data_IF_477692399292
#
_entry.id   IF_477692399292
#
_cell.length_a   1.000
_cell.length_b   1.000
_cell.length_c   1.000
_cell.angle_alpha   90.00
_cell.angle_beta   90.00
_cell.angle_gamma   90.00
#
_symmetry.space_group_name_H-M   'P 1'
#
loop_
_entity.id
_entity.type
_entity.pdbx_description
1 polymer ?
#
# COMPACT_ATOMS: atom_id res chain seq x y z
N UNK A 1 -25.70 -1.20 -7.35
CA UNK A 1 -24.15 -0.77 -7.08
C UNK A 1 -23.36 -1.50 -7.02
N UNK A 2 -22.91 -3.01 -6.08
CA UNK A 2 -21.60 -3.78 -5.97
C UNK A 2 -21.77 -4.96 -7.23
N UNK A 3 -22.87 -5.08 -8.21
CA UNK A 3 -22.52 -5.45 -9.36
C UNK A 3 -22.00 -4.88 -10.54
N UNK A 4 -22.16 -3.53 -10.19
CA UNK A 4 -21.32 -2.40 -11.58
C UNK A 4 -19.85 -2.43 -10.92
N UNK A 5 -19.29 -2.60 -9.67
CA UNK A 5 -18.07 -2.58 -9.08
C UNK A 5 -17.47 -4.02 -9.46
N UNK A 6 -18.17 -4.72 -9.42
CA UNK A 6 -17.87 -6.80 -9.49
C UNK A 6 -17.51 -6.32 -11.02
N UNK A 7 -18.25 -5.91 -12.11
CA UNK A 7 -17.99 -6.14 -13.06
C UNK A 7 -16.87 -5.09 -13.84
N UNK A 8 -16.64 -3.60 -12.84
CA UNK A 8 -15.59 -3.13 -13.50
C UNK A 8 -14.07 -3.69 -12.74
N UNK A 9 -14.12 -4.56 -11.61
CA UNK A 9 -12.93 -5.10 -11.16
C UNK A 9 -12.56 -6.41 -11.66
N UNK A 10 -13.67 -7.18 -12.41
CA UNK A 10 -13.37 -8.50 -13.33
C UNK A 10 -13.06 -7.50 -14.73
N UNK A 11 -13.17 -6.47 -15.58
CA UNK A 11 -12.52 -6.14 -16.49
C UNK A 11 -11.25 -5.75 -16.21
N UNK A 12 -10.50 -5.24 -15.03
CA UNK A 12 -9.61 -4.85 -14.65
C UNK A 12 -8.48 -6.42 -14.69
N UNK A 13 -9.27 -7.10 -13.68
CA UNK A 13 -8.89 -8.44 -13.31
C UNK A 13 -8.39 -9.10 -14.88
N UNK A 14 -9.05 -9.35 -15.91
CA UNK A 14 -9.52 -10.29 -16.38
C UNK A 14 -8.66 -9.66 -17.94
N UNK A 15 -7.95 -8.18 -17.74
CA UNK A 15 -7.36 -7.45 -18.67
C UNK A 15 -5.83 -8.40 -18.69
N UNK A 16 -5.19 -8.66 -19.99
CA UNK A 16 -3.80 -9.01 -20.43
C UNK A 16 -2.82 -8.52 -19.22
N UNK A 17 -2.83 -6.90 -18.90
CA UNK A 17 -2.22 -6.27 -18.66
C UNK A 17 -1.76 -6.14 -16.98
N UNK A 18 -2.84 -6.78 -16.89
CA UNK A 18 -3.21 -7.28 -15.14
C UNK A 18 -2.41 -8.76 -14.53
N UNK A 19 -1.35 -8.62 -14.73
CA UNK A 19 -0.65 -9.84 -14.08
C UNK A 19 0.57 -9.02 -13.27
N UNK A 20 1.08 -10.59 -12.45
CA UNK A 20 2.22 -10.77 -11.83
C UNK A 20 3.95 -9.96 -12.27
N UNK A 21 3.62 -9.78 -13.44
CA UNK A 21 5.16 -8.97 -14.15
C UNK A 21 5.59 -7.78 -13.56
N UNK A 22 4.22 -7.07 -13.30
CA UNK A 22 4.41 -5.70 -12.83
C UNK A 22 3.14 -5.25 -11.37
N UNK A 23 2.28 -6.37 -11.53
CA UNK A 23 1.35 -5.87 -10.20
C UNK A 23 1.75 -7.24 -9.26
N UNK A 24 2.46 -7.03 -7.80
CA UNK A 24 2.53 -8.26 -7.38
C UNK A 24 1.99 -8.39 -6.04
N UNK A 25 0.45 -7.15 -6.15
CA UNK A 25 -0.45 -7.70 -5.49
C UNK A 25 -1.71 -6.61 -5.49
N UNK A 26 -3.30 -7.34 -5.09
CA UNK A 26 -3.97 -6.59 -4.96
C UNK A 26 -4.75 -6.75 -3.94
N UNK A 27 -5.54 -5.80 -3.39
CA UNK A 27 -6.35 -5.89 -2.16
C UNK A 27 -7.57 -5.46 -2.34
N UNK A 28 -8.09 -6.31 -2.16
CA UNK A 28 -9.87 -7.16 -2.09
C UNK A 28 -10.42 -6.14 -1.33
N UNK A 29 -11.93 -5.87 -1.45
CA UNK A 29 -13.19 -5.42 -0.74
C UNK A 29 -14.11 -7.44 -0.34
N UNK A 30 -14.24 -7.22 1.04
CA UNK A 30 -14.96 -8.99 1.54
C UNK A 30 -16.20 -8.88 -0.24
N UNK A 31 -16.35 -8.45 -0.53
CA UNK A 31 -17.89 -8.82 -1.62
C UNK A 31 -16.54 -9.04 -2.77
N UNK A 32 -15.71 -8.94 -3.13
CA UNK A 32 -15.48 -8.99 -3.85
C UNK A 32 -14.82 -10.13 -3.84
N UNK A 33 -14.01 -10.54 -2.67
CA UNK A 33 -13.19 -11.65 -1.92
C UNK A 33 -14.23 -13.21 -2.59
N UNK A 34 -15.75 -12.88 -2.27
CA UNK A 34 -16.72 -13.99 -2.14
C UNK A 34 -17.06 -13.96 -3.61
N UNK A 35 -16.72 -13.36 -4.57
CA UNK A 35 -17.28 -13.93 -5.69
C UNK A 35 -15.94 -14.40 -6.58
N UNK A 36 -16.62 -14.62 -7.57
CA UNK A 36 -15.80 -15.06 -8.76
C UNK A 36 -15.51 -14.57 -10.05
N UNK A 37 -14.17 -14.62 -10.58
CA UNK A 37 -13.51 -14.44 -11.37
C UNK A 37 -13.50 -15.02 -12.60
N UNK A 38 -14.40 -15.52 -13.83
CA UNK A 38 -14.21 -16.48 -15.01
C UNK A 38 -14.68 -18.43 -14.07
N UNK A 39 -15.65 -17.70 -13.45
CA UNK A 39 -15.76 -19.30 -12.48
C UNK A 39 -15.04 -19.40 -11.85
N UNK A 40 -13.41 -18.73 -11.09
CA UNK A 40 -12.74 -19.16 -10.20
C UNK A 40 -13.01 -18.23 -9.06
N UNK A 41 -12.52 -18.60 -7.52
CA UNK A 41 -12.64 -17.60 -6.44
C UNK A 41 -11.46 -16.61 -6.76
N UNK A 42 -12.07 -15.43 -6.42
CA UNK A 42 -11.25 -14.17 -6.72
C UNK A 42 -9.60 -14.32 -7.14
N UNK A 43 -9.51 -14.90 -5.20
CA UNK A 43 -8.35 -14.63 -4.62
C UNK A 43 -7.34 -16.02 -5.51
N UNK A 44 -8.19 -16.91 -6.08
CA UNK A 44 -7.84 -18.12 -6.54
C UNK A 44 -7.20 -17.73 -8.01
N UNK A 45 -7.52 -16.84 -8.66
CA UNK A 45 -7.79 -16.34 -9.98
C UNK A 45 -6.47 -15.65 -9.86
N UNK A 46 -6.19 -14.57 -8.99
CA UNK A 46 -5.19 -13.68 -8.59
C UNK A 46 -4.34 -14.57 -8.69
N UNK A 47 -3.83 -15.34 -7.91
CA UNK A 47 -2.97 -15.95 -7.64
C UNK A 47 -2.44 -17.06 -8.65
N UNK A 48 -3.00 -17.90 -9.14
CA UNK A 48 -3.17 -18.90 -10.09
C UNK A 48 -3.45 -18.51 -11.54
N UNK A 49 -4.04 -17.76 -11.81
CA UNK A 49 -4.35 -17.50 -13.56
C UNK A 49 -3.26 -15.37 -13.83
N UNK A 50 -2.66 -14.92 -12.57
CA UNK A 50 -2.50 -13.63 -13.05
C UNK A 50 -1.06 -13.77 -11.68
N UNK A 51 -0.61 -14.72 -11.44
CA UNK A 51 0.62 -14.53 -10.49
C UNK A 51 0.60 -13.03 -9.28
N UNK A 52 -0.75 -13.06 -9.13
CA UNK A 52 -0.82 -12.32 -8.05
C UNK A 52 -1.07 -12.48 -6.62
N UNK A 53 -0.52 -11.31 -5.67
CA UNK A 53 -0.51 -11.87 -4.00
C UNK A 53 -2.18 -11.53 -4.03
N UNK A 54 -2.95 -12.04 -3.32
CA UNK A 54 -4.11 -11.38 -2.87
C UNK A 54 -4.66 -10.74 -1.52
N UNK A 55 -4.70 -9.53 -1.16
CA UNK A 55 -4.92 -9.06 -0.08
C UNK A 55 -6.36 -8.76 0.13
N UNK A 56 -6.80 -9.10 1.76
CA UNK A 56 -7.97 -8.46 2.14
C UNK A 56 -8.18 -6.95 2.76
N UNK A 57 -8.78 -5.96 2.47
CA UNK A 57 -9.35 -4.76 3.29
C UNK A 57 -10.41 -5.23 4.31
N UNK A 58 -9.94 -5.32 5.61
CA UNK A 58 -10.30 -5.41 6.77
C UNK A 58 -11.28 -4.21 7.96
N UNK A 59 -10.57 -3.16 7.30
CA UNK A 59 -11.00 -1.68 8.93
C UNK A 59 -12.83 -1.95 7.95
N UNK A 60 -13.54 -1.21 8.97
CA UNK A 60 -14.96 -1.11 9.12
C UNK A 60 -15.55 0.50 9.06
N UNK A 61 -14.44 1.26 8.31
CA UNK A 61 -14.45 2.58 8.57
C UNK A 61 -13.35 3.38 9.28
N UNK A 62 -14.05 4.78 9.44
CA UNK A 62 -13.01 5.33 10.88
C UNK A 62 -14.11 6.28 11.80
N UNK A 63 -13.79 6.40 12.58
CA UNK A 63 -14.22 7.68 13.62
C UNK A 63 -14.05 8.62 12.97
N UNK A 64 -15.06 9.78 13.83
CA UNK A 64 -15.15 10.55 13.77
C UNK A 64 -13.55 11.37 14.28
N UNK A 65 -13.15 13.03 13.45
CA UNK A 65 -12.01 13.11 13.73
C UNK A 65 -12.05 13.51 14.82
N UNK A 66 -10.77 13.28 16.18
CA UNK A 66 -10.40 13.77 17.33
C UNK A 66 -9.13 13.71 17.47
N UNK A 67 -8.50 15.06 17.97
CA UNK A 67 -6.77 14.96 17.82
C UNK A 67 -6.17 14.97 16.94
N UNK A 68 -6.57 15.60 16.07
CA UNK A 68 -6.15 15.72 14.44
C UNK A 68 -6.37 14.45 13.92
N UNK A 69 -6.54 13.33 14.11
CA UNK A 69 -6.90 12.11 13.58
C UNK A 69 -8.27 10.90 13.40
N UNK A 70 -7.99 10.35 12.68
CA UNK A 70 -9.21 9.64 12.75
C UNK A 70 -8.71 7.66 13.03
N UNK A 71 -9.19 7.29 14.01
CA UNK A 71 -9.14 6.14 14.17
C UNK A 71 -9.93 5.42 13.12
N UNK A 72 -9.09 3.89 13.12
CA UNK A 72 -10.81 2.93 12.94
C UNK A 72 -12.21 2.66 13.65
N UNK A 73 -12.85 2.82 13.16
CA UNK A 73 -14.17 2.21 14.12
C UNK A 73 -13.60 0.58 14.77
N UNK A 74 -14.01 0.34 15.68
CA UNK A 74 -13.93 -1.35 16.69
C UNK A 74 -14.62 -2.52 15.50
N UNK A 75 -13.33 -2.99 15.06
CA UNK A 75 -13.53 -4.59 14.12
C UNK A 75 -14.10 -5.64 15.27
N UNK A 76 -15.39 -6.05 15.26
CA UNK A 76 -15.75 -6.67 16.59
C UNK A 76 -15.85 -8.18 15.55
N UNK A 77 -15.82 -8.28 14.63
CA UNK A 77 -15.84 -9.58 13.63
C UNK A 77 -14.66 -9.71 12.76
N UNK A 78 -13.46 -9.42 13.88
CA UNK A 78 -12.05 -9.16 12.94
C UNK A 78 -11.26 -10.61 12.86
N UNK A 79 -11.37 -11.46 13.81
CA UNK A 79 -11.56 -13.13 13.94
C UNK A 79 -12.32 -13.68 12.58
N UNK A 80 -13.60 -13.70 12.87
CA UNK A 80 -14.33 -14.19 12.23
C UNK A 80 -14.14 -14.17 10.48
N UNK A 81 -13.77 -12.44 9.89
CA UNK A 81 -13.30 -11.91 8.91
C UNK A 81 -11.98 -12.52 8.66
N UNK A 82 -10.60 -12.61 9.18
CA UNK A 82 -9.37 -13.00 8.93
C UNK A 82 -9.65 -14.85 8.77
N UNK A 83 -10.33 -15.61 9.34
CA UNK A 83 -10.75 -17.01 9.18
C UNK A 83 -10.96 -16.91 7.41
N UNK A 84 -12.24 -15.77 7.25
CA UNK A 84 -12.96 -15.99 6.03
C UNK A 84 -11.82 -15.94 4.67
N UNK A 85 -11.16 -15.11 5.31
CA UNK A 85 -10.06 -14.66 4.24
C UNK A 85 -9.05 -15.93 3.93
N UNK A 86 -8.21 -16.36 5.11
CA UNK A 86 -7.71 -17.82 5.02
C UNK A 86 -8.21 -19.10 4.32
N UNK A 87 -9.91 -19.31 4.48
CA UNK A 87 -10.82 -19.99 3.84
C UNK A 87 -10.90 -19.56 2.14
N UNK A 88 -10.18 -18.27 2.12
CA UNK A 88 -10.31 -17.99 0.09
C UNK A 88 -9.24 -17.64 -0.15
N UNK A 89 -7.92 -18.28 0.66
CA UNK A 89 -6.59 -18.16 0.04
C UNK A 89 -6.13 -16.78 0.08
N UNK A 90 -6.56 -15.91 1.00
CA UNK A 90 -6.38 -14.61 1.31
C UNK A 90 -5.08 -14.57 1.82
N UNK A 91 -3.35 -14.02 1.22
CA UNK A 91 -2.61 -13.97 1.95
C UNK A 91 -2.14 -13.13 3.12
N UNK A 92 -3.16 -11.97 2.87
CA UNK A 92 -2.60 -10.85 4.30
C UNK A 92 -3.89 -9.50 3.75
N UNK A 93 -3.71 -8.82 5.05
CA UNK A 93 -4.81 -7.93 5.16
C UNK A 93 -4.18 -6.22 5.03
N UNK A 94 -5.12 -5.49 4.77
CA UNK A 94 -5.00 -3.72 5.05
C UNK A 94 -6.42 -3.74 6.11
N UNK A 95 -5.82 -2.85 6.70
CA UNK A 95 -6.68 -1.70 7.67
C UNK A 95 -5.84 -0.24 7.20
N UNK A 96 -7.46 0.93 7.68
CA UNK A 96 -7.13 2.21 7.55
C UNK A 96 -7.05 3.20 8.20
N UNK A 97 -6.06 4.16 9.21
CA UNK A 97 -6.24 4.90 9.77
C UNK A 97 -5.88 6.60 9.22
N UNK A 98 -6.07 7.43 9.77
CA UNK A 98 -5.94 9.05 8.57
C UNK A 98 -5.28 10.02 9.91
N UNK A 99 -3.71 10.59 9.75
CA UNK A 99 -3.86 11.72 10.26
C UNK A 99 -4.01 12.82 9.53
N UNK A 100 -4.53 14.26 9.75
CA UNK A 100 -4.75 14.89 9.19
C UNK A 100 -4.05 16.24 9.53
N UNK A 101 -3.81 16.28 11.30
CA UNK A 101 -2.89 17.25 11.71
C UNK A 101 -1.84 16.49 12.14
N UNK A 102 -0.48 17.28 12.29
CA UNK A 102 0.80 17.04 13.22
C UNK A 102 0.70 16.86 14.58
N UNK A 103 -0.78 16.22 15.33
CA UNK A 103 -1.07 15.92 16.64
C UNK A 103 -0.33 14.77 17.29
N UNK A 104 0.86 14.83 18.11
CA UNK A 104 1.98 14.07 18.78
C UNK A 104 0.67 12.99 19.77
N UNK A 105 -0.56 13.79 20.46
CA UNK A 105 -1.53 12.94 21.33
C UNK A 105 -2.58 12.01 20.57
N UNK A 106 -2.47 12.85 19.29
CA UNK A 106 -3.69 11.56 18.45
C UNK A 106 -2.86 10.76 18.00
N UNK A 107 -1.59 11.05 17.23
CA UNK A 107 -0.57 9.76 16.92
C UNK A 107 -0.23 8.35 17.52
N UNK A 108 -0.34 8.98 18.97
CA UNK A 108 0.02 8.39 19.80
C UNK A 108 -0.81 7.24 20.25
N UNK A 109 -2.46 7.62 19.64
CA UNK A 109 -3.80 6.64 19.35
C UNK A 109 -3.72 5.65 19.11
N UNK A 110 -2.40 5.80 17.48
CA UNK A 110 -2.77 5.00 16.60
C UNK A 110 -2.35 3.23 17.29
N UNK A 111 -3.09 2.64 16.62
CA UNK A 111 -2.83 1.06 17.06
C UNK A 111 -1.31 0.52 17.22
N UNK A 112 -0.70 0.44 18.32
CA UNK A 112 0.97 -0.22 19.00
C UNK A 112 0.54 -1.91 17.80
N UNK A 113 2.20 -2.39 17.12
CA UNK A 113 1.57 -3.15 16.74
C UNK A 113 2.25 -3.92 17.46
N UNK A 114 2.24 -5.66 17.54
CA UNK A 114 3.24 -6.43 17.73
C UNK A 114 4.25 -6.39 17.39
N UNK A 115 5.33 -6.65 18.27
CA UNK A 115 6.73 -6.76 17.70
C UNK A 115 7.17 -7.85 16.97
N UNK A 116 6.52 -8.74 17.43
CA UNK A 116 7.80 -9.86 16.43
C UNK A 116 7.31 -10.06 15.75
N UNK A 117 5.87 -9.42 14.42
CA UNK A 117 5.45 -9.82 13.16
C UNK A 117 6.21 -8.81 12.04
N UNK A 118 6.16 -9.81 11.22
CA UNK A 118 7.12 -9.14 9.98
C UNK A 118 5.69 -7.94 9.62
N UNK A 119 5.98 -6.52 9.43
CA UNK A 119 4.91 -5.64 8.71
C UNK A 119 4.97 -4.88 7.63
N UNK A 120 4.10 -4.74 6.79
CA UNK A 120 3.68 -3.79 5.93
C UNK A 120 3.29 -2.23 6.22
N UNK A 121 4.48 -1.22 5.48
CA UNK A 121 3.63 -0.14 5.61
C UNK A 121 2.50 0.87 4.37
N UNK A 122 1.69 0.84 4.73
CA UNK A 122 1.05 1.77 3.83
C UNK A 122 0.59 3.01 3.81
N UNK A 123 1.95 4.34 3.71
CA UNK A 123 1.66 5.47 4.09
C UNK A 123 1.72 6.49 2.82
N UNK A 124 1.06 7.59 3.01
CA UNK A 124 1.39 8.92 1.98
C UNK A 124 2.26 9.19 1.84
N UNK A 125 2.40 9.42 -0.02
CA UNK A 125 3.80 9.70 -0.05
C UNK A 125 4.28 11.44 0.22
N UNK A 126 5.21 11.32 0.99
CA UNK A 126 6.16 12.08 1.45
C UNK A 126 6.10 13.56 0.73
N UNK A 127 6.26 14.79 1.27
CA UNK A 127 7.09 15.88 0.88
C UNK A 127 8.82 16.07 0.69
N UNK A 128 9.29 15.15 1.91
CA UNK A 128 10.40 15.29 1.72
C UNK A 128 11.05 13.98 1.42
N UNK A 129 11.66 14.01 0.11
CA UNK A 129 12.71 12.53 -0.28
C UNK A 129 13.16 12.08 0.57
N UNK A 130 13.01 10.84 0.03
CA UNK A 130 13.41 9.76 1.71
C UNK A 130 12.93 9.70 2.68
N UNK A 131 11.92 10.47 3.11
CA UNK A 131 11.72 10.35 4.69
C UNK A 131 11.18 9.36 5.06
N UNK A 132 11.18 8.17 4.66
CA UNK A 132 10.65 6.67 5.20
C UNK A 132 12.20 5.67 5.42
N UNK A 133 13.45 6.41 4.40
CA UNK A 133 13.87 5.59 4.63
C UNK A 133 14.68 4.48 5.72
N UNK A 134 14.96 4.95 6.64
CA UNK A 134 14.84 4.51 8.30
C UNK A 134 13.85 3.16 8.42
N UNK A 135 12.61 3.44 7.83
CA UNK A 135 11.58 2.86 7.81
C UNK A 135 11.39 1.75 6.97
N UNK A 136 12.10 2.13 6.12
CA UNK A 136 12.56 0.89 4.95
C UNK A 136 13.06 -0.07 5.43
N UNK A 137 14.32 0.47 5.86
CA UNK A 137 15.80 -0.27 6.48
C UNK A 137 15.52 -1.26 7.86
N UNK A 138 14.30 -0.85 8.35
CA UNK A 138 13.90 -1.51 9.85
C UNK A 138 13.38 -2.87 9.54
N UNK A 139 14.50 -3.93 10.80
CA UNK A 139 14.27 -5.45 10.15
C UNK A 139 12.80 -5.82 10.41
N UNK A 140 11.88 -5.38 11.01
CA UNK A 140 10.15 -6.04 11.13
C UNK A 140 9.55 -5.23 9.95
N UNK A 141 10.48 -4.70 9.07
CA UNK A 141 9.33 -4.16 7.72
C UNK A 141 9.72 -4.82 6.69
N UNK A 142 8.27 -5.71 6.25
CA UNK A 142 8.58 -6.27 5.17
C UNK A 142 8.58 -5.78 3.68
N UNK A 143 8.05 -4.55 3.41
CA UNK A 143 7.80 -3.64 2.65
C UNK A 143 7.13 -2.15 3.16
N UNK A 144 7.69 -1.24 2.22
CA UNK A 144 6.56 -0.02 2.80
C UNK A 144 5.81 0.07 0.96
N UNK A 145 4.84 0.62 1.00
CA UNK A 145 3.91 0.58 -0.20
C UNK A 145 3.41 2.39 -0.12
N UNK A 146 3.61 3.06 -1.28
CA UNK A 146 2.34 4.45 -0.83
C UNK A 146 1.52 4.25 -1.74
N UNK A 147 0.26 5.30 -1.11
CA UNK A 147 -0.92 5.23 -1.56
C UNK A 147 -0.68 7.32 -1.94
N UNK A 148 -1.44 7.12 -3.63
CA UNK A 148 -1.39 8.05 -4.34
C UNK A 148 -2.08 9.62 -3.33
N UNK A 149 -3.05 9.40 -2.03
CA UNK A 149 -2.73 10.53 -1.40
C UNK A 149 -4.23 11.16 -1.99
N UNK A 150 -4.67 11.59 -3.22
CA UNK A 150 -5.32 12.71 -3.72
C UNK A 150 -4.29 13.16 -4.91
N UNK A 151 -3.39 12.74 -5.18
CA UNK A 151 -2.74 13.18 -6.37
C UNK A 151 -3.22 12.31 -7.41
N UNK A 152 -2.75 13.07 -9.12
CA UNK A 152 -3.12 12.59 -9.82
C UNK A 152 -2.67 11.57 -10.13
N UNK A 153 -2.56 10.81 -11.31
CA UNK A 153 -1.39 9.50 -11.45
C UNK A 153 -0.23 10.10 -11.85
N UNK A 154 -0.26 10.96 -12.44
CA UNK A 154 0.72 11.71 -12.90
C UNK A 154 2.09 11.87 -11.59
N UNK A 155 1.23 12.71 -11.01
CA UNK A 155 1.85 13.83 -9.82
C UNK A 155 2.50 11.99 -8.91
N UNK A 156 1.47 11.56 -8.61
CA UNK A 156 1.61 10.23 -7.48
C UNK A 156 3.15 9.60 -8.15
N UNK A 157 3.34 9.86 -9.41
CA UNK A 157 4.34 8.60 -10.16
C UNK A 157 5.41 9.10 -10.15
N UNK A 158 5.10 10.42 -9.97
CA UNK A 158 6.87 11.89 -10.28
C UNK A 158 7.41 11.81 -8.28
N UNK A 159 6.34 11.55 -7.49
CA UNK A 159 6.50 11.92 -6.29
C UNK A 159 7.07 10.28 -5.93
N UNK A 160 6.61 9.66 -6.37
CA UNK A 160 6.95 7.93 -6.26
C UNK A 160 8.61 7.61 -6.44
N UNK A 161 9.13 8.18 -7.57
CA UNK A 161 10.50 8.23 -8.14
C UNK A 161 11.32 8.73 -7.10
N UNK A 162 11.04 9.88 -6.19
CA UNK A 162 11.84 10.11 -5.31
C UNK A 162 11.71 9.22 -3.94
N UNK A 163 11.45 8.32 -4.11
CA UNK A 163 11.08 7.87 -2.80
C UNK A 163 11.67 5.98 -2.79
N UNK A 164 12.97 5.92 -2.13
CA UNK A 164 14.06 4.94 -2.30
C UNK A 164 13.45 3.44 -1.53
N UNK A 165 13.66 2.97 -2.35
CA UNK A 165 12.89 1.55 -1.62
C UNK A 165 11.44 1.29 -1.36
N UNK A 166 10.63 2.33 -1.57
CA UNK A 166 8.70 2.27 -1.49
C UNK A 166 8.54 1.79 -3.08
N UNK A 167 6.99 0.99 -3.08
CA UNK A 167 6.51 1.04 -4.16
C UNK A 167 4.98 1.08 -4.10
N UNK A 168 4.29 1.50 -5.12
CA UNK A 168 3.11 2.05 -5.34
C UNK A 168 2.02 0.81 -4.88
N UNK A 169 1.20 1.53 -3.86
CA UNK A 169 -0.05 0.50 -3.51
C UNK A 169 -1.42 1.67 -4.06
N UNK A 170 -1.36 1.86 -5.67
CA UNK A 170 -2.40 2.73 -5.62
C UNK A 170 -3.88 2.33 -6.24
N UNK A 171 -4.97 2.95 -5.76
CA UNK A 171 -6.68 2.80 -6.67
C UNK A 171 -6.92 3.58 -7.53
N UNK A 172 -7.48 4.84 -7.07
CA UNK A 172 -8.00 6.23 -8.06
C UNK A 172 -6.90 5.91 -8.97
N UNK A 173 -5.39 6.56 -8.69
CA UNK A 173 -4.66 6.92 -9.99
C UNK A 173 -4.63 5.74 -10.38
N UNK A 174 -4.55 4.45 -10.61
CA UNK A 174 -4.45 2.88 -11.40
C UNK A 174 -5.23 3.49 -12.36
N UNK A 175 -6.73 3.79 -11.87
CA UNK A 175 -8.23 3.95 -12.59
C UNK A 175 -8.50 5.10 -13.45
N UNK A 176 -7.62 6.09 -13.52
CA UNK A 176 -7.70 7.49 -13.68
C UNK A 176 -7.90 7.28 -15.15
N UNK A 177 -9.18 7.40 -15.50
CA UNK A 177 -9.21 7.71 -17.21
C UNK A 177 -9.89 6.55 -17.80
N UNK A 178 -10.00 5.69 -16.74
CA UNK A 178 -11.02 4.22 -17.24
C UNK A 178 -12.34 4.17 -17.17
N UNK A 179 -13.07 4.46 -18.32
CA UNK A 179 -14.59 4.52 -18.07
C UNK A 179 -15.61 2.90 -18.35
N UNK A 180 -16.39 2.94 -18.59
CA UNK A 180 -17.14 2.28 -19.28
C UNK A 180 -17.55 1.94 -20.28
N UNK A 181 -17.48 3.17 -21.24
CA UNK A 181 -17.75 3.45 -22.27
C UNK A 181 -16.55 3.42 -23.43
N UNK A 182 -15.40 3.16 -22.90
CA UNK A 182 -13.75 3.01 -23.64
C UNK A 182 -14.07 0.92 -24.52
N UNK A 183 -13.79 1.45 -25.67
CA UNK A 183 -13.47 -0.17 -25.96
C UNK A 183 -13.01 -1.08 -25.36
N UNK A 184 -13.13 -2.31 -25.46
CA UNK A 184 -12.03 -3.64 -24.69
C UNK A 184 -10.54 -3.14 -25.26
N UNK A 185 -10.23 -2.43 -26.58
CA UNK A 185 -8.84 -2.43 -26.66
C UNK A 185 -8.07 -0.49 -25.73
N UNK A 186 -8.71 0.05 -26.16
CA UNK A 186 -8.95 1.01 -25.56
C UNK A 186 -8.51 1.51 -24.13
N UNK A 187 -9.30 0.71 -23.34
CA UNK A 187 -9.42 -0.04 -21.80
C UNK A 187 -8.15 -0.28 -21.68
N UNK A 188 -7.86 -1.89 -22.17
CA UNK A 188 -6.91 -2.41 -21.95
C UNK A 188 -5.52 -1.46 -22.16
N UNK A 189 -5.28 -1.17 -22.99
CA UNK A 189 -4.18 -0.33 -23.35
C UNK A 189 -3.68 0.81 -22.27
N UNK A 190 -5.09 1.36 -22.23
CA UNK A 190 -5.08 2.80 -21.21
C UNK A 190 -4.89 1.74 -19.43
N UNK A 191 -5.16 0.64 -19.28
CA UNK A 191 -5.05 0.45 -17.97
C UNK A 191 -3.31 -0.33 -18.30
N UNK A 192 -2.87 -0.65 -19.45
CA UNK A 192 -1.12 -1.07 -19.72
C UNK A 192 -0.29 0.04 -19.22
N UNK A 193 -0.68 1.56 -20.02
CA UNK A 193 -0.17 2.77 -19.69
C UNK A 193 0.25 2.74 -18.05
N UNK A 194 -1.11 2.66 -17.60
CA UNK A 194 -1.25 3.08 -15.98
C UNK A 194 -0.51 2.23 -15.12
N UNK A 195 -0.01 1.05 -15.45
CA UNK A 195 0.60 -0.16 -14.92
C UNK A 195 1.88 0.48 -15.09
N UNK A 196 2.20 0.20 -16.77
CA UNK A 196 3.58 0.87 -17.02
C UNK A 196 4.26 1.92 -15.85
N UNK A 197 3.51 3.10 -16.40
CA UNK A 197 4.07 4.26 -15.53
C UNK A 197 4.24 4.05 -14.05
N UNK A 198 3.52 3.12 -13.44
CA UNK A 198 3.46 2.95 -12.15
C UNK A 198 4.58 1.88 -11.55
N UNK A 199 4.80 1.09 -12.28
CA UNK A 199 5.35 0.03 -12.23
C UNK A 199 6.83 0.63 -12.56
N UNK A 200 6.88 1.60 -13.48
CA UNK A 200 8.61 1.91 -13.64
C UNK A 200 8.90 3.05 -12.60
N UNK A 201 8.31 4.07 -12.16
CA UNK A 201 8.50 4.69 -10.93
C UNK A 201 8.67 3.88 -9.74
N UNK A 202 7.69 2.48 -9.57
CA UNK A 202 8.23 1.83 -8.58
C UNK A 202 9.54 0.94 -8.60
N UNK A 203 10.10 0.62 -9.60
CA UNK A 203 11.54 -0.14 -9.83
C UNK A 203 12.31 0.87 -9.43
N UNK A 204 12.30 2.26 -9.97
CA UNK A 204 13.75 3.34 -10.28
C UNK A 204 13.19 3.45 -8.66
N UNK A 205 12.59 3.75 -7.99
CA UNK A 205 12.31 3.81 -6.27
C UNK A 205 13.42 2.50 -5.44
N UNK A 206 12.89 1.04 -6.30
CA UNK A 206 14.50 -0.05 -5.69
C UNK A 206 15.17 0.16 -6.21
N UNK A 207 15.66 0.84 -7.09
CA UNK A 207 16.93 0.24 -7.94
C UNK A 207 17.95 1.08 -7.58
N UNK A 208 17.98 1.98 -6.23
CA UNK A 208 18.73 3.08 -5.75
C UNK A 208 19.52 2.24 -4.86
N UNK A 209 20.54 1.96 -4.96
CA UNK A 209 21.47 1.23 -3.74
C UNK A 209 21.71 2.45 -2.87
N UNK A 210 22.01 2.70 -1.49
CA UNK A 210 22.41 3.87 -1.08
C UNK A 210 23.67 3.83 -1.14
N UNK A 211 24.47 4.97 -0.89
CA UNK A 211 25.32 4.94 -1.24
C UNK A 211 25.79 4.87 0.53
N UNK A 212 26.98 3.82 0.92
CA UNK A 212 27.38 3.49 2.20
C UNK A 212 27.26 5.16 2.88
N UNK A 213 26.74 5.35 4.14
CA UNK A 213 26.73 6.49 4.72
C UNK A 213 28.56 7.01 4.60
N UNK A 214 28.86 8.31 4.99
CA UNK A 214 30.63 8.35 5.02
C UNK A 214 30.34 8.29 6.72
N UNK A 215 31.70 7.22 7.00
CA UNK A 215 31.84 6.85 8.04
C UNK A 215 32.41 8.05 8.78
N UNK A 216 31.39 8.26 9.78
CA UNK A 216 31.89 9.51 11.16
C UNK A 216 33.82 9.31 10.95
N UNK A 217 33.64 10.57 11.14
CA UNK A 217 35.31 10.18 11.52
C UNK A 217 35.65 10.15 13.18
N UNK A 218 36.28 8.47 13.34
CA UNK A 218 36.42 7.86 14.56
C UNK A 218 36.43 9.15 15.56
N UNK A 219 35.98 9.62 16.36
CA UNK A 219 36.35 10.72 17.70
C UNK A 219 37.07 9.67 18.41
N UNK A 220 38.48 10.44 18.40
CA UNK A 220 39.58 10.45 19.32
C UNK A 220 38.93 10.80 20.76
N UNK A 221 38.93 9.76 22.07
CA UNK A 221 39.30 10.12 23.16
C UNK A 221 38.85 11.22 24.07
N UNK A 222 37.78 11.71 24.49
CA UNK A 222 37.72 13.17 26.06
C UNK A 222 36.81 12.77 26.11
N UNK A 223 37.49 12.34 28.14
CA UNK A 223 36.22 12.21 28.95
C UNK A 223 35.33 12.69 29.24
N UNK A 224 34.77 12.06 29.83
CA UNK A 224 33.43 12.70 31.09
C UNK A 224 33.61 14.13 31.53
N UNK A 225 32.54 15.07 31.02
CA UNK A 225 31.78 16.03 32.39
C UNK A 225 30.53 15.95 32.03
N UNK A 226 29.62 16.22 32.66
CA UNK A 226 28.32 16.62 32.84
C UNK A 226 27.01 15.65 31.85
N UNK A 227 25.73 15.66 32.69
CA UNK A 227 24.72 14.80 32.06
C UNK A 227 23.89 15.51 31.12
N UNK A 228 22.82 15.29 30.36
CA UNK A 228 21.85 15.40 30.20
C UNK A 228 21.98 16.50 28.29
N UNK A 229 20.35 15.91 27.24
CA UNK A 229 19.13 15.99 27.32
C UNK A 229 19.02 14.85 26.10
N UNK A 230 18.06 14.16 26.15
CA UNK A 230 17.26 13.65 25.26
C UNK A 230 16.33 14.91 24.29
N UNK A 231 16.61 14.68 22.67
CA UNK A 231 15.80 14.86 22.01
C UNK A 231 15.23 14.04 21.20
#
# INVERSE_FOLDING_TARGET
MLDQIHKMRTRIMTSPSFNGDRVIGAILFEDTMKRTIKGDRTADYLWREKGIVPFLKVDKGLEPEKDGVQLMKPIADLEETCDAAVAHNVFGTKMRSVINRANLSGIKKLKKLRGDQKLMFKLTLPDVDDLYKTLVAHPSVARVVALSGGYSRAEAVFKLTLQHGIIASFSRALTEGLTKDLSQVEFDEMLDNSIGDIFDASKKAISYSIPAEPKEPHESSFHNKFPLLHA
#
